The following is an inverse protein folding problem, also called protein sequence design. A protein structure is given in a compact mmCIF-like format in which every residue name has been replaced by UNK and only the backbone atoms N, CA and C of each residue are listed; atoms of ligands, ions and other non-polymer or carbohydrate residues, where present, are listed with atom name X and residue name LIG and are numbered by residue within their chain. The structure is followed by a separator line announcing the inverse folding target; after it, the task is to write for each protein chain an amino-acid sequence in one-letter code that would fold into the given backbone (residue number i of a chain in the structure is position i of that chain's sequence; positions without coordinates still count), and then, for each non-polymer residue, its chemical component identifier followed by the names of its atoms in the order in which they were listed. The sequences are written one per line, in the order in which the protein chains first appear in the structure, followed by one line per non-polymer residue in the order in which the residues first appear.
data_IF_162121002145
#
_entry.id   IF_162121002145
#
_cell.length_a   1.000
_cell.length_b   1.000
_cell.length_c   1.000
_cell.angle_alpha   90.00
_cell.angle_beta   90.00
_cell.angle_gamma   90.00
#
_symmetry.space_group_name_H-M   'P 1'
#
loop_
_entity.id
_entity.type
_entity.pdbx_description
1 polymer ?
#
# COMPACT_ATOMS: atom_id res chain seq x y z
N UNK A 1 -10.95 -31.54 -15.66
CA UNK A 1 -10.94 -31.83 -14.36
C UNK A 1 -10.19 -31.08 -13.97
N UNK A 2 -10.88 -30.23 -12.70
CA UNK A 2 -10.28 -28.78 -11.68
C UNK A 2 -9.58 -29.70 -10.89
N UNK A 3 -8.04 -28.88 -10.30
CA UNK A 3 -7.67 -29.60 -9.79
C UNK A 3 -7.58 -28.77 -8.49
N UNK A 4 -7.96 -28.87 -7.63
CA UNK A 4 -8.03 -27.79 -6.08
C UNK A 4 -6.59 -28.25 -5.13
N UNK A 5 -5.85 -28.81 -6.12
CA UNK A 5 -4.20 -28.87 -5.10
C UNK A 5 -3.32 -27.38 -5.91
N UNK A 6 -2.44 -27.00 -5.09
CA UNK A 6 -1.44 -25.95 -4.80
C UNK A 6 -0.11 -26.47 -5.88
N UNK A 7 0.03 -25.15 -6.66
CA UNK A 7 1.26 -25.55 -7.04
C UNK A 7 2.86 -25.93 -6.62
N UNK A 8 3.97 -25.94 -7.37
CA UNK A 8 5.08 -25.51 -6.11
C UNK A 8 5.54 -24.81 -5.43
N UNK A 9 5.06 -23.46 -6.37
CA UNK A 9 5.08 -21.80 -6.33
C UNK A 9 4.16 -21.19 -5.18
N UNK A 10 3.50 -21.43 -5.43
CA UNK A 10 2.29 -21.11 -4.46
C UNK A 10 2.55 -22.00 -3.20
N UNK A 11 2.84 -22.96 -2.90
CA UNK A 11 3.68 -23.92 -1.85
C UNK A 11 4.42 -23.36 -1.34
N UNK A 12 5.36 -22.86 -2.01
CA UNK A 12 6.90 -22.28 -1.38
C UNK A 12 6.56 -20.93 -1.17
N UNK A 13 5.74 -20.20 -2.06
CA UNK A 13 5.58 -18.84 -1.62
C UNK A 13 5.34 -18.63 0.13
N UNK A 14 3.87 -19.85 0.38
CA UNK A 14 3.31 -19.55 1.49
C UNK A 14 4.02 -20.15 2.34
N UNK A 15 5.37 -21.04 2.34
CA UNK A 15 5.89 -21.89 3.53
C UNK A 15 6.86 -20.94 3.83
N UNK A 16 7.51 -19.59 2.78
CA UNK A 16 8.09 -18.59 3.13
C UNK A 16 7.36 -17.44 3.98
N UNK A 17 6.39 -16.91 3.76
CA UNK A 17 5.67 -16.55 4.01
C UNK A 17 5.11 -17.12 5.95
N UNK A 18 4.85 -17.94 6.35
CA UNK A 18 4.74 -18.84 6.99
C UNK A 18 6.52 -18.58 7.88
N UNK A 19 7.21 -18.95 7.22
CA UNK A 19 8.76 -19.15 8.06
C UNK A 19 9.11 -17.60 8.85
N UNK A 20 8.58 -16.48 7.39
CA UNK A 20 9.15 -15.01 8.37
C UNK A 20 8.08 -15.15 9.33
N UNK A 21 6.85 -14.95 9.65
CA UNK A 21 6.13 -15.01 10.71
C UNK A 21 6.37 -15.66 11.50
N UNK A 22 6.56 -16.80 12.08
CA UNK A 22 6.74 -17.17 12.96
C UNK A 22 8.33 -16.78 13.41
N UNK A 23 9.39 -16.93 12.62
CA UNK A 23 10.64 -16.16 13.27
C UNK A 23 10.92 -14.51 13.28
N UNK A 24 9.79 -13.56 12.45
CA UNK A 24 10.27 -12.77 12.26
C UNK A 24 9.16 -11.64 13.06
N UNK A 25 7.75 -12.03 13.62
CA UNK A 25 6.95 -11.42 13.50
C UNK A 25 6.12 -11.99 15.37
N UNK A 26 5.92 -13.08 15.13
CA UNK A 26 5.71 -14.28 16.14
C UNK A 26 6.34 -13.50 17.60
N UNK A 27 7.39 -13.59 17.58
CA UNK A 27 8.23 -12.92 19.04
C UNK A 27 8.33 -11.68 19.52
N UNK A 28 7.67 -11.01 18.56
CA UNK A 28 7.34 -9.21 18.74
C UNK A 28 5.65 -8.91 19.00
N UNK A 29 4.91 -9.73 18.89
CA UNK A 29 3.53 -9.26 18.54
C UNK A 29 3.12 -8.45 19.63
N UNK A 30 3.69 -8.54 21.03
CA UNK A 30 3.00 -8.30 22.09
C UNK A 30 3.48 -6.51 22.08
N UNK A 31 4.84 -6.16 21.46
CA UNK A 31 4.96 -5.09 21.43
C UNK A 31 5.15 -4.11 20.14
N UNK A 32 4.73 -4.97 19.27
CA UNK A 32 3.93 -4.54 17.58
C UNK A 32 2.49 -3.94 18.34
N UNK A 33 1.69 -4.58 18.83
CA UNK A 33 0.28 -4.27 19.27
C UNK A 33 0.20 -3.44 20.19
N UNK A 34 1.20 -2.78 21.23
CA UNK A 34 1.30 -1.98 21.88
C UNK A 34 1.59 -0.84 21.40
N UNK A 35 2.81 -1.05 20.31
CA UNK A 35 2.71 0.00 19.83
C UNK A 35 4.74 0.73 19.99
N UNK A 36 4.99 -0.15 20.53
CA UNK A 36 6.62 0.06 21.42
C UNK A 36 7.45 -0.25 20.34
N UNK A 37 7.01 -1.12 19.19
CA UNK A 37 8.06 -1.55 18.32
C UNK A 37 6.95 -1.19 17.14
N UNK A 38 7.67 -0.78 15.81
CA UNK A 38 7.16 -0.36 14.70
C UNK A 38 7.14 -1.69 13.31
N UNK A 39 6.07 -1.66 12.45
CA UNK A 39 5.66 -2.90 11.84
C UNK A 39 6.71 -2.70 10.21
N UNK A 40 6.91 -0.88 10.41
CA UNK A 40 7.34 -0.92 9.04
C UNK A 40 8.69 -1.07 8.72
N UNK A 41 10.01 -1.14 9.69
CA UNK A 41 11.26 -2.00 9.46
C UNK A 41 10.96 -3.65 8.58
N UNK A 42 9.81 -4.18 9.38
CA UNK A 42 9.49 -5.82 9.24
C UNK A 42 8.75 -5.66 7.69
N UNK A 43 7.96 -4.97 7.83
CA UNK A 43 7.34 -4.62 6.04
C UNK A 43 8.21 -4.68 5.05
N UNK A 44 9.41 -3.65 5.24
CA UNK A 44 10.46 -3.66 4.42
C UNK A 44 11.40 -4.80 4.23
N UNK A 45 11.93 -5.94 5.30
CA UNK A 45 11.94 -7.13 5.40
C UNK A 45 11.71 -8.19 4.45
N UNK A 46 10.23 -8.21 4.92
CA UNK A 46 9.23 -9.32 4.17
C UNK A 46 8.71 -8.59 2.75
N UNK A 47 8.87 -7.31 2.35
CA UNK A 47 9.35 -7.09 0.71
C UNK A 47 10.51 -7.63 -0.22
N UNK A 48 11.66 -7.41 0.77
CA UNK A 48 12.65 -7.84 0.43
C UNK A 48 13.01 -9.48 0.33
N UNK A 49 12.98 -10.26 1.70
CA UNK A 49 13.15 -11.32 1.70
C UNK A 49 12.18 -12.37 1.54
N UNK A 50 10.74 -11.92 1.34
CA UNK A 50 10.19 -13.38 0.89
C UNK A 50 8.85 -12.94 -0.69
N UNK A 51 9.26 -11.22 -1.01
CA UNK A 51 8.69 -11.31 -2.17
C UNK A 51 9.43 -10.70 -3.57
N UNK A 52 10.84 -10.64 -2.60
CA UNK A 52 12.22 -10.63 -3.79
C UNK A 52 11.97 -8.94 -4.31
N UNK A 53 11.69 -7.99 -3.54
CA UNK A 53 11.72 -6.78 -3.91
C UNK A 53 12.94 -5.99 -4.03
N UNK A 54 13.83 -6.54 -3.25
CA UNK A 54 14.86 -5.42 -3.10
C UNK A 54 15.94 -5.34 -4.11
N UNK A 55 16.00 -5.77 -5.55
CA UNK A 55 16.71 -5.31 -6.66
C UNK A 55 15.71 -4.71 -7.84
N UNK A 56 14.62 -4.63 -7.43
CA UNK A 56 13.84 -3.96 -8.41
C UNK A 56 13.90 -2.22 -8.34
N UNK A 57 14.81 -1.92 -9.68
CA UNK A 57 15.53 -0.82 -9.07
C UNK A 57 14.91 0.15 -10.78
N UNK A 58 14.76 -0.36 -11.51
CA UNK A 58 13.45 -0.14 -12.92
C UNK A 58 12.20 -0.08 -13.08
N UNK A 59 11.63 1.03 -13.92
CA UNK A 59 10.08 0.34 -14.30
C UNK A 59 9.67 -1.06 -14.83
N UNK A 60 10.86 -1.70 -15.69
CA UNK A 60 10.22 -2.86 -16.49
C UNK A 60 10.62 -3.82 -15.21
N UNK A 61 11.37 -3.92 -14.57
CA UNK A 61 11.50 -4.96 -13.38
C UNK A 61 10.46 -4.95 -12.54
N UNK A 62 10.10 -3.54 -12.30
CA UNK A 62 8.93 -3.47 -11.01
C UNK A 62 7.09 -3.63 -11.87
N UNK A 63 7.01 -3.62 -13.26
CA UNK A 63 5.86 -3.91 -14.34
C UNK A 63 6.20 -5.80 -14.24
N UNK A 64 7.34 -6.41 -14.72
CA UNK A 64 7.59 -7.81 -14.31
C UNK A 64 7.07 -8.40 -13.31
N UNK A 65 7.94 -7.16 -11.88
CA UNK A 65 7.39 -7.96 -10.36
C UNK A 65 5.43 -7.62 -10.47
N UNK A 66 5.11 -7.21 -10.92
CA UNK A 66 3.70 -6.67 -10.74
C UNK A 66 2.55 -7.79 -11.83
N UNK A 67 3.25 -8.07 -12.78
CA UNK A 67 2.60 -8.91 -13.51
C UNK A 67 2.84 -10.47 -13.18
N UNK A 68 4.24 -10.96 -12.59
CA UNK A 68 4.13 -12.31 -12.01
C UNK A 68 3.46 -12.73 -10.58
N UNK A 69 2.82 -11.70 -10.15
CA UNK A 69 2.04 -11.40 -9.01
C UNK A 69 0.55 -12.42 -9.35
N UNK A 70 0.58 -13.70 -9.45
CA UNK A 70 -0.51 -14.23 -9.35
C UNK A 70 -1.72 -13.74 -7.93
N UNK A 71 -3.17 -13.66 -8.25
CA UNK A 71 -3.95 -14.31 -7.18
C UNK A 71 -4.34 -14.69 -6.38
N UNK A 72 -3.88 -16.29 -6.64
CA UNK A 72 -4.27 -17.26 -5.26
C UNK A 72 -2.48 -17.28 -4.47
N UNK A 73 -1.28 -16.51 -4.79
CA UNK A 73 -0.03 -16.82 -4.16
C UNK A 73 -0.29 -15.81 -3.62
N UNK A 74 -0.88 -14.28 -3.71
CA UNK A 74 -0.77 -13.36 -2.93
C UNK A 74 -1.80 -13.54 -2.15
N UNK A 75 -2.76 -14.54 -2.37
CA UNK A 75 -4.20 -14.41 -1.48
C UNK A 75 -2.99 -15.40 0.06
N UNK A 76 -2.74 -16.78 -0.73
CA UNK A 76 -2.12 -17.74 0.08
C UNK A 76 -1.10 -16.71 0.87
N UNK A 77 0.15 -16.04 0.57
CA UNK A 77 0.73 -15.26 1.51
C UNK A 77 0.27 -14.26 2.83
N UNK A 78 -1.22 -13.39 2.34
CA UNK A 78 -1.92 -12.76 3.15
C UNK A 78 -2.18 -13.06 3.92
N UNK A 79 -2.78 -14.70 3.75
CA UNK A 79 -3.47 -15.53 4.71
C UNK A 79 -2.84 -16.02 6.13
N UNK A 80 -1.08 -16.19 5.60
CA UNK A 80 -0.14 -16.44 6.54
C UNK A 80 0.68 -15.45 7.25
N UNK A 81 0.37 -14.25 6.79
CA UNK A 81 0.36 -12.74 7.54
C UNK A 81 0.08 -12.65 8.56
N UNK A 82 -1.68 -12.63 8.11
CA UNK A 82 -3.04 -12.46 8.87
C UNK A 82 -3.07 -13.49 10.05
N UNK A 83 -2.50 -14.70 9.71
CA UNK A 83 -2.53 -15.60 10.95
C UNK A 83 -2.10 -15.15 12.07
N UNK A 84 -0.73 -14.56 11.96
CA UNK A 84 0.10 -13.90 12.92
C UNK A 84 0.04 -12.85 13.31
N UNK A 85 -0.36 -11.70 12.68
CA UNK A 85 -0.69 -10.15 12.90
C UNK A 85 -1.43 -9.42 11.59
N UNK A 86 -2.68 -9.17 11.95
CA UNK A 86 -3.35 -8.76 10.45
C UNK A 86 -3.41 -7.32 10.20
N UNK A 87 -3.00 -6.52 11.60
CA UNK A 87 -2.27 -5.43 11.30
C UNK A 87 -1.27 -4.93 10.18
N UNK A 88 -0.16 -5.96 9.97
CA UNK A 88 0.58 -6.03 9.16
C UNK A 88 0.15 -6.12 8.17
N UNK A 89 -0.36 -7.35 7.65
CA UNK A 89 -1.16 -7.85 6.46
C UNK A 89 -1.76 -6.12 5.69
N UNK A 90 -2.42 -5.62 6.86
CA UNK A 90 -3.55 -4.39 6.22
C UNK A 90 -2.72 -3.46 5.98
N UNK A 91 -1.41 -2.81 6.87
CA UNK A 91 -0.35 -1.78 6.51
C UNK A 91 0.37 -2.46 5.11
N UNK A 92 1.01 -3.04 4.93
CA UNK A 92 1.08 -4.16 3.82
C UNK A 92 0.54 -4.03 2.71
N UNK A 93 -0.79 -4.25 3.03
CA UNK A 93 -1.39 -3.92 1.51
C UNK A 93 -2.14 -2.58 1.44
N UNK A 94 -2.21 -1.68 2.74
CA UNK A 94 -2.52 -0.18 1.95
C UNK A 94 -1.31 0.24 1.24
N UNK A 95 -0.10 0.13 1.56
CA UNK A 95 1.21 0.27 0.63
C UNK A 95 1.10 -0.04 -0.60
N UNK A 96 1.01 -1.56 -0.74
CA UNK A 96 1.18 -1.78 -2.35
C UNK A 96 -0.12 -2.10 -3.04
N UNK A 97 -1.35 -3.04 -2.44
CA UNK A 97 -2.41 -2.99 -2.89
C UNK A 97 -3.03 -2.28 -3.79
N UNK A 98 -3.30 -1.19 -2.87
CA UNK A 98 -3.66 -0.09 -2.61
C UNK A 98 -2.74 1.37 -3.45
N UNK A 99 -1.82 1.90 -2.70
CA UNK A 99 -1.15 2.95 -3.35
C UNK A 99 -0.36 2.46 -4.13
N UNK A 100 0.12 1.76 -4.41
CA UNK A 100 1.48 1.65 -5.33
C UNK A 100 0.37 0.92 -6.56
N UNK A 101 -0.22 0.02 -6.26
CA UNK A 101 -1.17 -0.74 -7.98
C UNK A 101 -2.13 1.20 -8.28
N UNK A 102 -2.48 1.94 -7.54
CA UNK A 102 -3.20 2.66 -8.37
C UNK A 102 -2.58 4.02 -8.85
N UNK A 103 -0.96 4.16 -8.61
CA UNK A 103 -0.19 4.66 -9.25
C UNK A 103 0.54 3.67 -10.78
N UNK A 104 0.38 2.38 -10.45
CA UNK A 104 0.96 1.47 -11.73
C UNK A 104 -0.05 1.63 -12.59
N UNK A 105 -1.36 2.09 -12.42
CA UNK A 105 -2.46 1.75 -12.97
C UNK A 105 -2.97 2.48 -13.96
N UNK A 106 -2.73 3.99 -13.65
CA UNK A 106 -2.59 5.19 -13.77
C UNK A 106 -1.56 6.22 -13.59
N UNK A 107 -0.64 6.27 -13.30
CA UNK A 107 0.14 7.18 -13.47
C UNK A 107 1.79 7.06 -14.87
N UNK A 108 1.80 8.26 -14.87
CA UNK A 108 3.19 8.51 -15.98
C UNK A 108 3.95 7.79 -15.65
N UNK A 109 5.02 7.65 -16.65
CA UNK A 109 6.43 6.71 -16.66
C UNK A 109 6.82 7.38 -15.53
N UNK A 110 7.25 8.20 -15.46
CA UNK A 110 8.20 9.52 -14.28
C UNK A 110 7.64 9.82 -13.25
N UNK A 111 5.87 9.25 -12.55
CA UNK A 111 5.33 8.92 -11.67
C UNK A 111 5.33 7.70 -11.14
N UNK A 112 5.08 6.72 -12.14
CA UNK A 112 5.71 5.20 -11.57
C UNK A 112 7.11 4.88 -11.21
N UNK A 113 8.36 5.54 -11.58
CA UNK A 113 9.82 5.83 -11.33
C UNK A 113 9.95 6.30 -10.17
N UNK A 114 9.27 7.59 -9.99
CA UNK A 114 9.08 8.15 -8.70
C UNK A 114 8.59 7.88 -7.54
N UNK A 115 7.81 7.17 -7.52
CA UNK A 115 6.53 7.36 -5.99
C UNK A 115 6.47 5.22 -6.28
N UNK A 116 6.42 5.04 -7.40
CA UNK A 116 6.19 3.22 -7.28
C UNK A 116 7.48 2.32 -6.82
N UNK A 117 8.62 2.99 -7.21
CA UNK A 117 9.65 2.26 -7.17
C UNK A 117 10.28 1.95 -5.62
N UNK A 118 10.12 3.20 -4.49
CA UNK A 118 10.09 3.12 -3.21
C UNK A 118 9.56 2.40 -2.97
N UNK A 119 8.24 2.86 -3.27
CA UNK A 119 6.72 1.53 -2.22
C UNK A 119 7.27 0.62 -2.06
N UNK A 120 7.18 -0.31 -3.63
CA UNK A 120 7.85 -1.76 -4.08
C UNK A 120 8.84 -2.03 -3.09
N UNK A 121 9.81 -1.01 -2.91
CA UNK A 121 10.90 -1.83 -2.09
C UNK A 121 11.13 -1.76 -0.25
N UNK A 122 9.99 -0.54 -0.01
CA UNK A 122 9.57 -1.10 1.65
C UNK A 122 10.29 0.88 1.49
N UNK A 123 11.02 1.33 0.87
CA UNK A 123 11.86 2.35 1.33
C UNK A 123 10.93 3.37 1.29
N UNK A 124 9.64 3.72 1.37
CA UNK A 124 8.66 4.70 1.06
C UNK A 124 7.49 4.13 1.58
N UNK A 125 6.38 3.91 2.67
CA UNK A 125 5.41 4.04 2.91
C UNK A 125 4.32 4.59 1.75
N UNK A 126 3.26 3.62 1.84
CA UNK A 126 1.90 4.53 1.13
C UNK A 126 1.29 4.52 1.64
N UNK A 127 -0.11 5.65 1.84
CA UNK A 127 -1.10 5.51 1.98
C UNK A 127 -2.25 5.24 0.93
N UNK A 128 -3.73 5.52 0.83
CA UNK A 128 -4.74 5.44 -0.02
C UNK A 128 -5.88 5.61 0.70
N UNK A 129 -6.63 7.46 0.22
CA UNK A 129 -7.02 7.86 0.71
C UNK A 129 -8.32 8.16 -0.21
N UNK A 130 -9.15 7.51 0.06
CA UNK A 130 -10.80 7.87 -0.44
C UNK A 130 -11.90 7.87 0.49
N UNK A 131 -12.08 7.40 1.63
CA UNK A 131 -13.18 7.84 2.49
C UNK A 131 -13.26 8.86 3.49
N UNK A 132 -14.41 9.30 3.57
CA UNK A 132 -15.13 10.51 4.03
C UNK A 132 -15.16 10.71 5.50
N UNK A 133 -15.53 11.57 6.70
CA UNK A 133 -16.16 11.25 7.71
C UNK A 133 -17.89 10.79 7.20
N UNK A 134 -18.14 11.72 5.91
CA UNK A 134 -19.29 11.55 5.16
C UNK A 134 -19.74 10.54 4.17
N UNK A 135 -18.86 10.27 3.72
CA UNK A 135 -18.78 9.09 2.75
C UNK A 135 -18.12 8.11 2.49
N UNK A 136 -18.65 7.03 3.18
CA UNK A 136 -17.95 5.50 3.18
C UNK A 136 -18.33 4.68 1.96
N UNK A 137 -19.41 4.06 1.94
CA UNK A 137 -20.47 3.25 1.17
C UNK A 137 -20.64 4.09 0.29
N UNK A 138 -21.14 4.90 0.04
CA UNK A 138 -21.38 5.85 -0.68
C UNK A 138 -20.01 7.07 -0.89
N UNK A 139 -19.30 6.58 -1.31
CA UNK A 139 -18.22 7.16 -2.03
C UNK A 139 -18.63 8.47 -2.92
N UNK A 140 -19.67 8.35 -3.76
CA UNK A 140 -20.42 9.71 -4.29
C UNK A 140 -20.90 11.03 -3.92
N UNK A 141 -20.91 10.68 -2.35
CA UNK A 141 -20.85 11.43 -1.47
C UNK A 141 -19.77 12.66 -0.88
N UNK A 142 -18.87 12.36 -1.50
CA UNK A 142 -17.36 12.63 -1.28
C UNK A 142 -17.40 14.44 -1.46
N UNK A 143 -16.72 15.00 -0.52
CA UNK A 143 -16.54 16.41 -0.76
C UNK A 143 -15.32 17.35 -0.98
N UNK A 144 -14.32 16.23 -0.68
CA UNK A 144 -13.07 16.62 -1.11
C UNK A 144 -13.02 17.38 -2.41
N UNK A 145 -12.45 18.23 -2.28
CA UNK A 145 -13.09 19.20 -3.85
C UNK A 145 -11.45 19.15 -4.18
N UNK A 146 -11.58 19.52 -5.79
CA UNK A 146 -10.07 19.98 -6.60
C UNK A 146 -10.43 20.76 -7.17
N UNK A 147 -9.41 22.17 -7.44
CA UNK A 147 -9.84 22.70 -8.67
C UNK A 147 -8.32 23.48 -9.08
N UNK A 148 -8.16 23.25 -10.64
CA UNK A 148 -7.07 24.06 -11.09
C UNK A 148 -6.49 25.46 -11.09
N UNK A 149 -5.27 25.47 -10.71
CA UNK A 149 -5.14 26.76 -10.44
C UNK A 149 -3.21 27.51 -10.92
N UNK A 150 -3.38 27.38 -12.44
CA UNK A 150 -2.43 27.59 -13.47
C UNK A 150 -2.00 26.04 -13.46
N UNK A 151 -0.63 25.52 -13.05
CA UNK A 151 0.34 24.75 -13.47
C UNK A 151 -0.26 23.28 -12.15
N UNK A 152 -0.85 24.33 -11.62
CA UNK A 152 -1.09 23.29 -9.91
C UNK A 152 -2.91 23.16 -9.58
N UNK A 153 -2.72 21.75 -8.67
CA UNK A 153 -4.13 21.55 -7.73
C UNK A 153 -4.27 22.48 -6.89
N UNK A 154 -5.07 22.71 -6.19
CA UNK A 154 -5.15 22.69 -5.23
C UNK A 154 -6.66 22.33 -4.52
N UNK A 155 -6.77 21.77 -2.91
CA UNK A 155 -7.11 20.46 -2.85
C UNK A 155 -8.07 20.87 -1.36
N UNK A 156 -9.32 20.66 -0.91
CA UNK A 156 -9.65 21.01 0.13
C UNK A 156 -10.84 19.93 0.47
N UNK A 157 -10.59 19.68 1.91
CA UNK A 157 -11.17 18.71 2.24
C UNK A 157 -10.85 17.73 3.43
N UNK A 158 -11.25 16.81 3.60
CA UNK A 158 -10.61 16.02 5.06
C UNK A 158 -11.09 14.31 4.74
N UNK A 159 -9.53 13.23 4.89
CA UNK A 159 -9.93 11.84 4.56
C UNK A 159 -10.36 11.65 6.32
N UNK A 160 -10.84 10.42 6.40
CA UNK A 160 -11.09 9.32 7.50
C UNK A 160 -10.71 7.74 7.29
N UNK A 161 -10.24 7.04 8.50
CA UNK A 161 -9.95 5.68 8.65
C UNK A 161 -8.56 4.95 7.78
N UNK A 162 -7.91 6.48 7.52
CA UNK A 162 -6.94 6.23 5.85
C UNK A 162 -5.41 5.35 6.43
N UNK A 163 -5.16 4.26 6.52
CA UNK A 163 -3.99 3.28 7.01
C UNK A 163 -3.45 3.52 6.27
N UNK A 164 -1.83 3.84 7.29
CA UNK A 164 -0.96 4.15 7.32
C UNK A 164 -1.07 6.21 7.32
N UNK A 165 -1.72 6.82 7.56
CA UNK A 165 -2.05 7.61 7.14
C UNK A 165 -1.18 8.80 7.95
N UNK A 166 -0.86 8.40 9.53
CA UNK A 166 0.59 8.98 10.43
C UNK A 166 1.90 8.74 9.88
N UNK A 167 2.07 7.95 9.66
CA UNK A 167 3.68 7.74 9.02
C UNK A 167 3.64 7.36 7.55
N UNK A 168 2.76 7.48 6.28
CA UNK A 168 3.14 7.66 4.76
C UNK A 168 4.22 8.40 4.70
N UNK A 169 4.67 8.24 3.46
CA UNK A 169 5.54 9.19 2.54
C UNK A 169 4.43 9.87 1.38
N UNK A 170 3.77 8.66 0.80
CA UNK A 170 3.32 9.03 -0.24
C UNK A 170 1.79 8.86 -0.15
N UNK A 171 0.94 9.81 -0.61
CA UNK A 171 -0.81 9.51 -0.50
C UNK A 171 -1.19 9.33 -2.06
N UNK A 172 -1.94 8.06 -2.56
CA UNK A 172 -3.12 8.40 -3.22
C UNK A 172 -4.26 8.71 -2.92
N UNK A 173 -4.54 10.24 -3.47
CA UNK A 173 -5.78 11.34 -2.28
C UNK A 173 -6.86 10.95 -3.66
N UNK A 174 -8.09 11.03 -3.16
CA UNK A 174 -9.52 10.75 -4.62
C UNK A 174 -10.17 12.41 -3.72
N UNK A 175 -10.72 13.50 -4.80
CA UNK A 175 -11.27 14.24 -4.73
C UNK A 175 -12.14 14.30 -5.94
N UNK A 176 -13.09 15.40 -5.37
CA UNK A 176 -14.19 15.60 -7.06
C UNK A 176 -14.20 17.15 -7.17
N UNK A 177 -14.50 16.87 -8.66
CA UNK A 177 -14.97 18.25 -9.12
C UNK A 177 -16.23 18.05 -9.69
N UNK A 178 -16.89 19.18 -10.75
CA UNK A 178 -17.50 19.04 -11.83
C UNK A 178 -17.38 18.34 -12.92
N UNK A 179 -16.26 18.23 -12.69
CA UNK A 179 -15.93 17.08 -13.90
C UNK A 179 -15.53 15.55 -13.37
N UNK A 180 -15.83 15.40 -12.60
CA UNK A 180 -16.11 14.26 -11.83
C UNK A 180 -14.81 13.41 -10.74
N UNK A 181 -14.89 12.79 -10.39
CA UNK A 181 -13.62 12.29 -9.73
C UNK A 181 -12.02 12.07 -10.00
N UNK A 182 -11.28 12.27 -9.44
CA UNK A 182 -9.61 12.55 -9.58
C UNK A 182 -9.10 11.50 -8.73
N UNK A 183 -7.63 11.25 -8.90
CA UNK A 183 -6.51 10.61 -8.09
C UNK A 183 -5.69 11.91 -8.20
N UNK A 184 -4.86 11.80 -6.81
CA UNK A 184 -3.60 13.05 -6.68
C UNK A 184 -2.23 12.46 -6.15
N UNK A 185 -1.57 11.76 -6.64
CA UNK A 185 0.01 11.62 -5.86
C UNK A 185 0.38 12.95 -4.93
N UNK A 186 0.26 12.89 -3.23
CA UNK A 186 0.67 13.84 -2.91
C UNK A 186 1.90 13.14 -1.78
N UNK A 187 2.75 14.13 -1.52
CA UNK A 187 3.92 13.92 -0.66
C UNK A 187 3.62 14.17 0.95
N UNK A 188 4.52 13.48 1.49
CA UNK A 188 3.91 14.36 3.14
C UNK A 188 4.94 15.19 3.24
N UNK A 189 4.49 16.40 3.75
CA UNK A 189 5.18 17.58 4.23
C UNK A 189 4.95 18.73 3.12
N UNK A 190 3.93 18.43 2.09
CA UNK A 190 3.82 19.33 0.97
C UNK A 190 2.33 20.49 1.97
N UNK A 191 2.48 21.35 1.70
CA UNK A 191 1.97 22.85 2.36
C UNK A 191 0.66 22.52 2.07
N UNK A 192 -0.77 22.24 3.88
CA UNK A 192 -1.81 22.24 4.12
C UNK A 192 -2.44 20.62 3.60
N UNK A 193 -1.11 19.49 3.43
CA UNK A 193 -1.19 18.47 4.04
C UNK A 193 -0.96 18.15 5.49
N UNK A 194 -1.88 17.91 6.27
CA UNK A 194 -1.66 17.04 7.75
C UNK A 194 -2.22 15.83 7.87
N UNK A 195 -1.65 15.04 8.86
CA UNK A 195 -2.19 13.69 9.39
C UNK A 195 -2.11 14.06 11.17
N UNK A 196 -3.10 12.77 11.33
CA UNK A 196 -3.23 12.61 12.89
C UNK A 196 -1.74 11.90 13.71
N UNK A 197 -1.51 12.56 14.73
CA UNK A 197 -0.38 11.63 14.92
C UNK A 197 -0.16 10.13 15.35
N UNK A 198 0.92 9.38 14.57
CA UNK A 198 1.18 7.92 14.80
C UNK A 198 1.05 7.27 16.38
#
# INVERSE_FOLDING_TARGET
MFSFKLNPEQILSREMARRFCQKELEPRIEKLEKGEESIFPLIKRFLNEVLGTAEINSLEQLEDWAKSRDFITSNLVSIEVSKSLPGFALSMGASLELCLYAILASGTQEQKIKYALPLVRGDKIGSWALTEPEAGSDIRAMKTSFRKEGENYILNGQKTFITNAPVADIFVVYATSERGFSAFILERGMAGLETSPA
#
